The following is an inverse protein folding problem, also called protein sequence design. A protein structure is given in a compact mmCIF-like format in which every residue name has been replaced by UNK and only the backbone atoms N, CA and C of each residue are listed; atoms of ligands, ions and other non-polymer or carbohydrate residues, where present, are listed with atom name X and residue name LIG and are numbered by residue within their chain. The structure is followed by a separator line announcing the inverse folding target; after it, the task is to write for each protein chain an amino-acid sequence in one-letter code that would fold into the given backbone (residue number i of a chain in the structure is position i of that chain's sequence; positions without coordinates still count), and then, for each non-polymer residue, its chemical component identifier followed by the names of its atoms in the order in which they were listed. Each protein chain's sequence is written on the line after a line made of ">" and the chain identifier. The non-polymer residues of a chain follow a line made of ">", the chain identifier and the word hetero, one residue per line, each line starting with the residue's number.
data_IF_239683064885
#
_entry.id   IF_239683064885
#
_cell.length_a   1.000
_cell.length_b   1.000
_cell.length_c   1.000
_cell.angle_alpha   90.00
_cell.angle_beta   90.00
_cell.angle_gamma   90.00
#
_symmetry.space_group_name_H-M   'P 1'
#
loop_
_entity.id
_entity.type
_entity.pdbx_description
1 polymer ?
#
# COMPACT_ATOMS: atom_id res chain seq x y z
N UNK A 1 23.56 -7.97 9.57
CA UNK A 1 24.12 -7.21 11.17
C UNK A 1 23.99 -6.12 10.85
N UNK A 2 24.11 -4.91 12.22
CA UNK A 2 24.24 -3.37 12.11
C UNK A 2 22.77 -2.94 11.34
N UNK A 3 22.01 -3.28 10.87
CA UNK A 3 21.05 -2.22 10.18
C UNK A 3 20.74 -1.20 11.18
N UNK A 4 20.49 0.17 10.80
CA UNK A 4 20.90 1.04 11.23
C UNK A 4 19.61 1.97 11.07
N UNK A 5 18.37 1.67 10.12
CA UNK A 5 17.07 2.26 9.68
C UNK A 5 15.98 0.93 9.43
N UNK A 6 14.83 0.66 9.66
CA UNK A 6 14.30 0.23 9.32
C UNK A 6 12.91 0.90 8.78
N UNK A 7 12.89 0.85 7.15
CA UNK A 7 11.76 1.75 6.50
C UNK A 7 10.59 0.64 5.87
N UNK A 8 8.87 0.60 6.64
CA UNK A 8 8.33 0.05 6.35
C UNK A 8 7.17 1.10 5.69
N UNK A 9 6.59 0.58 4.65
CA UNK A 9 5.64 1.53 3.51
C UNK A 9 4.66 0.45 3.61
N UNK A 10 3.43 1.11 3.90
CA UNK A 10 1.56 0.52 4.30
C UNK A 10 1.82 -0.32 5.44
N UNK A 11 0.69 -0.86 5.76
CA UNK A 11 0.64 -2.14 6.73
C UNK A 11 1.16 -2.92 6.98
N UNK A 12 1.49 -3.32 8.04
CA UNK A 12 1.72 -4.86 8.06
C UNK A 12 0.86 -5.97 8.12
N UNK A 13 0.96 -7.28 7.85
CA UNK A 13 -0.17 -8.17 7.90
C UNK A 13 -0.99 -7.89 9.27
N UNK A 14 -0.02 -7.68 10.53
CA UNK A 14 -0.99 -7.99 11.72
C UNK A 14 0.39 -6.91 12.36
N UNK A 15 0.32 -6.57 13.71
CA UNK A 15 1.00 -5.85 14.90
C UNK A 15 2.38 -6.99 15.42
N UNK A 16 2.15 -8.29 15.13
CA UNK A 16 3.63 -8.93 15.15
C UNK A 16 4.21 -8.90 14.24
N UNK A 17 3.90 -8.76 13.27
CA UNK A 17 4.48 -8.70 12.15
C UNK A 17 5.50 -7.08 12.02
N UNK A 18 4.81 -6.06 12.63
CA UNK A 18 5.22 -4.79 12.15
C UNK A 18 6.62 -4.92 13.46
N UNK A 19 6.20 -5.58 14.38
CA UNK A 19 6.96 -5.96 15.61
C UNK A 19 8.32 -6.70 14.84
N UNK A 20 8.06 -7.64 14.34
CA UNK A 20 9.11 -8.34 13.87
C UNK A 20 10.00 -7.48 12.75
N UNK A 21 9.52 -6.89 12.01
CA UNK A 21 10.05 -6.07 11.18
C UNK A 21 10.79 -5.14 11.30
N UNK A 22 10.37 -4.09 12.47
CA UNK A 22 11.26 -3.10 13.37
C UNK A 22 12.66 -3.71 14.35
N UNK A 23 12.38 -5.10 14.84
CA UNK A 23 13.21 -6.21 15.69
C UNK A 23 14.41 -6.75 14.55
N UNK A 24 14.42 -6.03 13.43
CA UNK A 24 15.62 -5.99 12.52
C UNK A 24 16.59 -4.83 12.73
N UNK A 25 16.12 -3.74 13.49
CA UNK A 25 17.01 -2.90 13.59
C UNK A 25 17.40 -3.06 15.58
N UNK A 26 18.53 -2.19 15.92
CA UNK A 26 18.68 -2.32 17.07
C UNK A 26 19.09 -3.39 17.94
N UNK A 27 19.75 -3.75 17.48
CA UNK A 27 19.74 -5.05 17.50
C UNK A 27 21.64 -5.27 18.53
N UNK A 28 21.62 -6.26 20.13
CA UNK A 28 23.00 -6.62 20.96
C UNK A 28 23.64 -4.84 21.22
N UNK A 29 22.51 -4.22 21.58
CA UNK A 29 22.60 -2.88 22.38
C UNK A 29 22.88 -1.63 21.22
N UNK A 30 23.13 -1.99 19.92
CA UNK A 30 23.07 -1.23 19.20
C UNK A 30 22.26 0.07 18.97
N UNK A 31 21.92 1.55 18.55
CA UNK A 31 20.91 2.47 18.08
C UNK A 31 20.35 2.23 16.93
N UNK A 32 19.28 1.97 16.66
CA UNK A 32 18.67 1.84 15.15
C UNK A 32 17.46 2.91 15.21
N UNK A 33 16.82 3.07 13.94
CA UNK A 33 15.12 3.79 13.95
C UNK A 33 14.33 2.77 13.24
N UNK A 34 13.18 3.09 13.89
CA UNK A 34 11.64 2.33 12.39
C UNK A 34 11.07 4.21 11.92
N UNK A 35 11.08 3.32 10.63
CA UNK A 35 9.95 4.24 9.92
C UNK A 35 8.92 3.29 9.37
N UNK A 36 7.49 4.00 9.52
CA UNK A 36 6.49 3.59 9.03
C UNK A 36 5.89 4.69 8.20
N UNK A 37 5.28 4.45 7.15
CA UNK A 37 5.12 4.88 6.11
C UNK A 37 4.00 4.91 6.24
N UNK A 38 2.65 5.47 6.11
CA UNK A 38 1.25 5.12 5.75
C UNK A 38 0.58 6.09 4.97
N UNK A 39 -0.14 5.62 4.10
CA UNK A 39 -1.06 6.61 3.13
C UNK A 39 -2.41 6.87 4.17
N UNK A 40 -2.88 7.95 3.78
CA UNK A 40 -4.18 8.43 5.03
C UNK A 40 -5.64 7.41 5.51
N UNK A 41 -5.86 6.62 3.84
CA UNK A 41 -6.34 5.47 4.31
C UNK A 41 -6.25 4.11 4.96
N UNK A 42 -4.77 3.92 5.09
CA UNK A 42 -4.29 3.31 6.17
C UNK A 42 -4.32 3.79 7.57
N UNK A 43 -4.02 4.91 8.18
CA UNK A 43 -4.25 5.27 9.22
C UNK A 43 -4.59 4.18 10.48
N UNK A 44 -5.82 3.84 10.18
CA UNK A 44 -6.85 3.14 11.22
C UNK A 44 -5.87 2.03 11.62
N UNK A 45 -4.78 1.65 10.68
CA UNK A 45 -3.61 0.25 11.72
C UNK A 45 -3.19 0.87 12.70
N UNK A 46 -2.55 2.35 13.17
CA UNK A 46 -2.40 2.96 13.96
C UNK A 46 -3.08 2.67 15.24
N UNK A 47 -4.30 1.96 15.35
CA UNK A 47 -4.92 1.80 16.16
C UNK A 47 -4.46 0.32 17.17
N UNK A 48 -3.84 -0.56 16.14
CA UNK A 48 -3.31 -1.86 16.44
C UNK A 48 -2.11 -1.85 17.12
N UNK A 49 -1.00 -0.47 17.42
CA UNK A 49 -0.03 -0.50 17.34
C UNK A 49 -0.06 0.62 18.53
N UNK A 50 -1.16 1.00 18.86
CA UNK A 50 -0.89 2.26 19.68
C UNK A 50 -0.37 2.37 21.07
N UNK A 51 -0.37 1.09 21.13
CA UNK A 51 0.61 1.05 22.69
C UNK A 51 2.19 0.92 22.52
N UNK A 52 2.63 1.30 21.53
CA UNK A 52 3.88 1.08 20.84
C UNK A 52 3.98 2.52 21.09
N UNK A 53 5.71 3.12 21.13
CA UNK A 53 6.26 4.58 21.71
C UNK A 53 6.52 5.09 20.19
N UNK A 54 5.67 5.51 19.75
CA UNK A 54 5.45 6.06 18.15
C UNK A 54 5.06 7.48 18.29
N UNK A 55 6.23 7.91 17.56
CA UNK A 55 6.03 9.22 17.00
C UNK A 55 6.21 9.93 15.77
N UNK A 56 4.94 10.67 16.14
CA UNK A 56 4.15 11.22 14.43
C UNK A 56 4.74 11.95 14.07
N UNK A 57 5.43 12.19 12.37
CA UNK A 57 5.91 13.22 11.88
C UNK A 57 4.87 14.05 11.34
N UNK A 58 4.61 15.16 10.98
CA UNK A 58 4.48 15.98 10.19
C UNK A 58 4.22 15.46 8.36
N UNK A 59 3.51 15.06 7.97
CA UNK A 59 3.31 15.03 6.40
C UNK A 59 4.28 16.10 6.13
N UNK A 60 4.93 15.87 4.84
CA UNK A 60 5.28 16.68 3.76
C UNK A 60 4.41 17.74 3.30
N UNK A 61 4.80 19.12 3.11
CA UNK A 61 3.89 19.65 3.18
C UNK A 61 3.70 19.85 1.10
N UNK A 62 2.48 20.24 0.96
CA UNK A 62 1.95 19.26 -0.32
C UNK A 62 3.07 20.40 -1.51
N UNK A 63 3.29 21.66 -1.71
CA UNK A 63 3.89 22.06 -2.30
C UNK A 63 5.77 20.98 -2.25
N UNK A 64 5.89 21.05 -1.29
CA UNK A 64 7.28 20.21 -1.40
C UNK A 64 7.14 18.79 -2.06
N UNK A 65 6.02 18.34 -1.65
CA UNK A 65 5.14 17.08 -2.47
C UNK A 65 5.99 17.03 -3.72
N UNK A 66 4.88 17.83 -3.96
CA UNK A 66 4.80 18.15 -5.77
C UNK A 66 6.58 18.49 -6.76
N UNK A 67 7.43 18.27 -5.85
CA UNK A 67 8.93 18.66 -6.26
C UNK A 67 9.24 17.63 -6.95
N UNK A 68 8.52 16.07 -6.40
CA UNK A 68 9.13 14.64 -6.69
C UNK A 68 8.17 14.37 -7.83
N UNK A 69 6.92 14.99 -8.17
CA UNK A 69 6.59 14.44 -9.30
C UNK A 69 6.96 14.08 -11.08
N UNK A 70 7.51 14.69 -10.70
CA UNK A 70 8.54 14.94 -12.40
C UNK A 70 9.29 13.51 -12.35
N UNK A 71 10.17 13.80 -11.37
CA UNK A 71 11.08 11.69 -11.27
C UNK A 71 10.22 11.02 -11.31
N UNK A 72 9.32 11.16 -10.29
CA UNK A 72 8.23 10.10 -10.28
C UNK A 72 7.38 9.51 -11.76
N UNK A 73 6.94 10.70 -12.08
CA UNK A 73 6.52 10.41 -13.87
C UNK A 73 7.42 9.73 -14.85
N UNK A 74 8.31 10.40 -14.61
CA UNK A 74 9.76 9.35 -15.48
C UNK A 74 10.08 7.91 -14.73
N UNK A 75 9.75 7.92 -13.81
CA UNK A 75 10.51 6.66 -13.50
C UNK A 75 8.85 5.42 -13.79
N UNK A 76 7.89 6.19 -13.10
CA UNK A 76 6.61 5.11 -13.96
C UNK A 76 6.55 5.14 -15.04
N UNK A 77 7.15 5.89 -16.17
CA UNK A 77 7.26 5.55 -17.72
C UNK A 77 8.50 4.67 -18.56
N UNK A 78 8.80 4.13 -17.45
CA UNK A 78 9.95 3.53 -17.89
C UNK A 78 9.58 2.07 -17.16
N UNK A 79 8.49 2.18 -16.38
CA UNK A 79 8.30 0.94 -15.83
C UNK A 79 7.11 0.10 -16.95
N UNK A 80 7.45 -1.61 -17.20
CA UNK A 80 6.62 -2.10 -18.56
C UNK A 80 4.97 -2.14 -17.87
N UNK A 81 4.08 -1.59 -18.83
CA UNK A 81 2.62 -1.59 -18.39
C UNK A 81 2.20 -3.23 -17.72
N UNK A 82 2.87 -4.12 -17.98
CA UNK A 82 2.45 -5.35 -17.22
C UNK A 82 2.93 -5.29 -15.72
N UNK A 83 3.88 -4.68 -15.76
CA UNK A 83 4.36 -4.96 -13.96
C UNK A 83 3.69 -4.08 -13.91
N UNK A 84 3.09 -2.76 -14.17
CA UNK A 84 2.01 -1.87 -13.34
C UNK A 84 0.46 -2.95 -13.31
N UNK A 85 0.36 -3.38 -14.05
CA UNK A 85 -0.69 -4.11 -14.01
C UNK A 85 -0.80 -5.42 -12.55
N UNK A 86 0.41 -6.05 -12.59
CA UNK A 86 0.40 -6.92 -11.58
C UNK A 86 0.95 -6.57 -10.21
N UNK A 87 1.12 -4.98 -10.00
CA UNK A 87 1.41 -4.24 -8.69
C UNK A 87 0.76 -4.50 -8.30
N UNK A 88 -0.72 -3.68 -9.17
CA UNK A 88 -2.52 -3.36 -8.89
C UNK A 88 -2.92 -4.29 -8.35
N UNK A 89 -2.58 -5.57 -8.96
CA UNK A 89 -3.21 -7.20 -8.65
C UNK A 89 -2.72 -7.08 -7.42
N UNK A 90 -1.39 -7.31 -7.21
CA UNK A 90 -0.88 -7.54 -5.97
C UNK A 90 -1.56 -6.81 -4.57
N UNK A 91 -1.41 -5.62 -4.85
CA UNK A 91 -1.90 -4.61 -3.90
C UNK A 91 -3.65 -4.96 -3.63
N UNK A 92 -4.68 -5.25 -4.63
CA UNK A 92 -5.93 -5.91 -4.35
C UNK A 92 -5.39 -7.00 -3.26
N UNK A 93 -4.85 -7.86 -3.83
CA UNK A 93 -4.61 -9.46 -3.38
C UNK A 93 -4.16 -9.27 -1.75
N UNK A 94 -3.44 -8.52 -1.54
CA UNK A 94 -2.86 -8.09 0.01
C UNK A 94 -4.04 -7.32 1.09
N UNK A 95 -4.68 -6.24 0.11
CA UNK A 95 -5.82 -5.39 1.11
C UNK A 95 -7.03 -6.06 0.94
N UNK A 96 -7.60 -6.65 0.01
CA UNK A 96 -8.56 -7.96 -0.01
C UNK A 96 -8.44 -8.94 0.92
N UNK A 97 -7.48 -8.94 1.80
CA UNK A 97 -7.56 -10.44 2.74
C UNK A 97 -8.51 -9.78 4.03
N UNK A 98 -8.91 -10.66 4.61
CA UNK A 98 -10.09 -10.58 5.96
C UNK A 98 -8.81 -10.09 6.96
N UNK A 99 -7.57 -10.04 6.84
CA UNK A 99 -6.88 -9.52 8.26
C UNK A 99 -6.64 -8.15 7.81
N UNK A 100 -6.58 -8.12 6.67
CA UNK A 100 -5.59 -6.14 6.11
C UNK A 100 -7.02 -5.38 6.41
N UNK A 101 -8.30 -6.27 5.46
CA UNK A 101 -9.57 -5.48 5.32
C UNK A 101 -9.78 -5.17 7.16
N UNK A 102 -9.96 -5.67 7.92
CA UNK A 102 -10.31 -5.47 9.39
C UNK A 102 -9.38 -5.22 10.03
N UNK A 103 -8.32 -4.76 9.85
CA UNK A 103 -6.58 -4.07 10.63
C UNK A 103 -7.29 -2.72 9.89
N UNK A 104 -7.91 -2.35 8.98
CA UNK A 104 -8.34 -1.23 7.77
C UNK A 104 -10.13 -0.62 8.88
N UNK A 105 -10.45 -1.50 9.05
CA UNK A 105 -11.89 -1.39 8.41
C UNK A 105 -12.93 -1.35 7.57
N UNK A 106 -12.26 -1.49 6.54
CA UNK A 106 -12.74 -1.49 5.31
C UNK A 106 -13.99 -2.39 4.68
N UNK A 107 -14.74 -1.87 4.21
CA UNK A 107 -15.79 -2.91 3.39
C UNK A 107 -15.10 -3.42 1.90
N UNK A 108 -15.62 -3.80 1.33
CA UNK A 108 -15.05 -4.53 -0.18
C UNK A 108 -15.08 -3.09 -0.97
N UNK A 109 -16.33 -2.31 -1.32
CA UNK A 109 -16.46 -1.47 -1.74
C UNK A 109 -15.37 -0.30 -1.58
N UNK A 110 -15.01 0.35 -0.51
CA UNK A 110 -14.09 1.21 -0.01
C UNK A 110 -12.49 0.98 -0.53
N UNK A 111 -12.14 -0.49 -0.41
CA UNK A 111 -11.15 -0.98 -0.36
C UNK A 111 -10.87 -0.94 -2.25
N UNK A 112 -12.01 -1.50 -3.28
CA UNK A 112 -12.17 -1.03 -4.62
C UNK A 112 -11.70 0.19 -4.62
N UNK A 113 -12.28 1.06 -3.95
CA UNK A 113 -11.99 2.28 -4.21
C UNK A 113 -10.64 3.06 -3.93
N UNK A 114 -9.74 2.37 -2.77
CA UNK A 114 -8.61 2.64 -2.62
C UNK A 114 -7.80 2.13 -3.37
N UNK A 115 -8.34 1.26 -3.65
CA UNK A 115 -7.38 0.22 -5.14
C UNK A 115 -7.50 1.29 -6.65
N UNK A 116 -8.58 1.88 -6.65
CA UNK A 116 -8.59 2.78 -7.76
C UNK A 116 -7.79 4.09 -7.84
N UNK A 117 -7.39 4.67 -6.26
CA UNK A 117 -6.59 5.73 -6.26
C UNK A 117 -5.57 5.01 -6.33
N UNK A 118 -4.87 4.27 -5.30
CA UNK A 118 -3.36 3.32 -6.00
C UNK A 118 -3.19 3.33 -7.41
N UNK A 119 -4.05 2.93 -8.63
CA UNK A 119 -3.74 2.82 -9.50
C UNK A 119 -3.03 4.43 -10.32
N UNK A 120 -4.00 5.16 -9.73
CA UNK A 120 -4.01 6.75 -10.48
C UNK A 120 -2.83 7.34 -9.60
N UNK A 121 -3.01 7.82 -8.16
CA UNK A 121 -1.91 8.46 -7.70
C UNK A 121 -0.33 7.51 -7.43
N UNK A 122 -0.84 6.11 -7.38
CA UNK A 122 0.58 5.93 -7.10
C UNK A 122 1.11 5.06 -8.51
N UNK A 123 0.75 4.30 -9.13
CA UNK A 123 0.99 3.25 -10.36
C UNK A 123 0.93 4.68 -11.30
N UNK A 124 0.23 5.70 -11.56
CA UNK A 124 0.45 6.76 -12.81
C UNK A 124 -0.53 5.97 -13.82
N UNK A 125 -1.30 5.13 -13.45
CA UNK A 125 -2.43 4.23 -14.88
C UNK A 125 -3.44 5.72 -14.57
N UNK A 126 -4.34 5.59 -16.02
CA UNK A 126 -5.05 6.65 -16.26
C UNK A 126 -6.12 6.23 -15.66
N UNK A 127 -6.78 4.79 -15.55
CA UNK A 127 -7.73 4.28 -14.88
C UNK A 127 -7.56 2.96 -14.22
N UNK A 128 -8.12 2.06 -13.32
CA UNK A 128 -7.50 1.16 -13.13
C UNK A 128 -7.74 0.14 -13.77
N UNK A 129 -6.68 -1.05 -14.29
CA UNK A 129 -6.80 -1.75 -15.17
C UNK A 129 -7.29 -3.13 -14.77
N UNK A 130 -7.83 -3.87 -16.23
CA UNK A 130 -8.85 -4.75 -16.09
C UNK A 130 -7.90 -6.06 -15.64
N UNK A 131 -8.80 -6.87 -14.82
CA UNK A 131 -8.23 -8.03 -13.99
C UNK A 131 -9.17 -8.97 -14.31
N UNK A 132 -8.44 -9.88 -15.18
CA UNK A 132 -9.13 -11.42 -15.92
C UNK A 132 -10.28 -11.84 -14.53
N UNK A 133 -11.58 -12.12 -14.75
CA UNK A 133 -12.27 -12.88 -14.39
C UNK A 133 -12.02 -13.76 -13.50
N UNK A 134 -11.17 -14.59 -13.57
CA UNK A 134 -11.10 -15.92 -13.32
C UNK A 134 -10.06 -15.85 -11.94
N UNK A 135 -9.14 -14.63 -12.07
CA UNK A 135 -8.53 -14.02 -10.59
C UNK A 135 -9.70 -13.06 -10.04
N UNK A 136 -10.46 -12.10 -10.11
CA UNK A 136 -11.35 -11.78 -9.64
C UNK A 136 -11.98 -12.83 -8.87
N UNK A 137 -12.66 -13.95 -9.59
CA UNK A 137 -13.26 -15.29 -8.82
C UNK A 137 -12.13 -15.50 -7.91
N UNK A 138 -11.10 -15.67 -7.88
CA UNK A 138 -10.17 -16.35 -6.64
C UNK A 138 -10.29 -15.52 -5.77
N UNK A 139 -10.30 -14.20 -6.00
CA UNK A 139 -9.89 -13.12 -4.71
C UNK A 139 -11.34 -12.88 -4.43
N UNK A 140 -12.66 -13.60 -4.74
CA UNK A 140 -13.65 -13.07 -4.12
C UNK A 140 -14.67 -11.70 -4.64
N UNK A 141 -14.07 -10.93 -6.03
CA UNK A 141 -13.89 -9.80 -5.68
C UNK A 141 -15.10 -10.30 -7.42
N UNK A 142 -15.73 -10.91 -8.14
CA UNK A 142 -16.11 -10.79 -9.04
C UNK A 142 -17.27 -9.91 -8.95
N UNK A 143 -17.89 -9.51 -10.12
CA UNK A 143 -18.87 -8.72 -9.77
C UNK A 143 -18.97 -7.77 -9.05
N UNK A 144 -17.74 -7.30 -8.33
CA UNK A 144 -17.65 -5.66 -7.62
C UNK A 144 -17.51 -4.70 -8.56
N UNK A 145 -18.17 -3.71 -8.35
CA UNK A 145 -18.37 -2.39 -9.23
C UNK A 145 -17.04 -1.80 -8.86
N UNK A 146 -16.76 -1.27 -10.12
CA UNK A 146 -15.28 -0.69 -10.12
C UNK A 146 -13.99 -1.47 -10.90
N UNK A 147 -14.41 -2.99 -10.67
CA UNK A 147 -13.75 -3.99 -11.34
C UNK A 147 -14.41 -4.56 -12.37
N UNK A 148 -15.64 -4.58 -12.13
CA UNK A 148 -16.30 -5.59 -13.45
C UNK A 148 -16.37 -4.91 -14.53
N UNK A 149 -16.25 -3.81 -14.82
CA UNK A 149 -16.82 -2.76 -16.26
C UNK A 149 -15.49 -2.28 -16.76
N UNK A 150 -14.17 -2.48 -16.50
CA UNK A 150 -13.13 -1.82 -16.93
C UNK A 150 -12.78 -2.28 -18.34
N UNK A 151 -12.89 -1.13 -19.20
CA UNK A 151 -12.46 -2.13 -20.60
C UNK A 151 -10.77 -2.24 -20.74
N UNK A 152 -10.89 -3.54 -21.88
CA UNK A 152 -9.62 -3.79 -21.92
C UNK A 152 -8.81 -3.33 -22.41
N UNK A 153 -7.46 -2.93 -22.03
CA UNK A 153 -6.11 -2.02 -22.08
C UNK A 153 -6.20 -2.97 -23.58
N UNK A 154 -5.97 -2.02 -24.91
CA UNK A 154 -5.85 -2.89 -26.15
C UNK A 154 -4.41 -2.15 -26.01
#
# INVERSE_FOLDING_TARGET
>A
PDVTAVVQIGVASDRWQYIHRIGRTARAGKAGVGYLLLSECERPFLTLIADLPLKHRAPLAPAAARKFLPSLSVARAELPHELLVESYKAWLGFYNTARSSAALGWSKEEMVLHAATFARAVLGLGSPPRIPDADLLKMGLLGSAGLADLPGSV
#
